data_IF_184629482074
#
_entry.id   IF_184629482074
#
_cell.length_a   1.000
_cell.length_b   1.000
_cell.length_c   1.000
_cell.angle_alpha   90.00
_cell.angle_beta   90.00
_cell.angle_gamma   90.00
#
_symmetry.space_group_name_H-M   'P 1'
#
loop_
_entity.id
_entity.type
_entity.pdbx_description
1 polymer ?
#
# COMPACT_ATOMS: atom_id res chain seq x y z
N UNK A 1 15.55 -56.57 11.70
CA UNK A 1 16.51 -56.63 10.42
C UNK A 1 15.66 -55.20 9.90
N UNK A 2 16.54 -54.47 9.76
CA UNK A 2 15.91 -53.29 8.80
C UNK A 2 16.05 -53.39 7.34
N UNK A 3 15.05 -53.87 6.32
CA UNK A 3 15.18 -54.41 5.02
C UNK A 3 15.71 -53.07 4.55
N UNK A 4 16.82 -53.17 3.67
CA UNK A 4 17.29 -52.08 2.76
C UNK A 4 16.12 -51.77 1.45
N UNK A 5 15.73 -50.53 1.58
CA UNK A 5 15.28 -49.98 0.63
C UNK A 5 15.31 -50.62 -0.92
N UNK A 6 14.35 -51.11 -1.40
CA UNK A 6 14.48 -51.51 -3.03
C UNK A 6 14.17 -50.22 -3.75
N UNK A 7 15.19 -50.50 -4.90
CA UNK A 7 15.18 -49.19 -5.79
C UNK A 7 13.38 -48.45 -5.84
N UNK A 8 12.75 -49.14 -5.78
CA UNK A 8 11.73 -48.70 -6.35
C UNK A 8 11.09 -47.87 -4.94
N UNK A 9 11.38 -48.12 -3.79
CA UNK A 9 11.32 -47.48 -2.64
C UNK A 9 11.67 -46.40 -2.42
N UNK A 10 13.13 -45.79 -3.07
CA UNK A 10 13.56 -44.90 -3.18
C UNK A 10 12.96 -43.81 -4.37
N UNK A 11 12.91 -44.69 -5.04
CA UNK A 11 11.95 -43.85 -6.42
C UNK A 11 10.73 -43.03 -6.00
N UNK A 12 9.82 -44.20 -5.00
CA UNK A 12 8.59 -43.85 -4.42
C UNK A 12 8.81 -42.56 -3.20
N UNK A 13 9.84 -42.51 -2.85
CA UNK A 13 10.87 -41.58 -1.41
C UNK A 13 10.81 -40.47 -2.74
N UNK A 14 11.82 -40.29 -3.23
CA UNK A 14 12.36 -39.69 -4.60
C UNK A 14 10.85 -38.73 -4.91
N UNK A 15 9.83 -39.23 -5.63
CA UNK A 15 8.64 -39.10 -6.34
C UNK A 15 7.77 -38.29 -5.94
N UNK A 16 7.24 -38.53 -4.06
CA UNK A 16 6.95 -38.10 -2.92
C UNK A 16 7.44 -36.70 -2.30
N UNK A 17 8.68 -36.68 -2.38
CA UNK A 17 9.33 -35.44 -2.43
C UNK A 17 9.51 -34.32 -3.07
N UNK A 18 9.32 -34.96 -4.06
CA UNK A 18 8.80 -33.93 -5.69
C UNK A 18 7.78 -33.05 -5.55
N UNK A 19 6.33 -34.02 -5.08
CA UNK A 19 5.32 -33.72 -4.92
C UNK A 19 4.69 -32.62 -3.84
N UNK A 20 5.41 -32.81 -2.57
CA UNK A 20 5.89 -32.12 -1.94
C UNK A 20 6.18 -30.51 -2.28
N UNK A 21 7.43 -30.72 -2.56
CA UNK A 21 7.68 -29.53 -3.03
C UNK A 21 7.00 -28.72 -4.07
N UNK A 22 6.68 -29.34 -4.83
CA UNK A 22 5.04 -28.96 -5.98
C UNK A 22 3.74 -28.43 -5.08
N UNK A 23 3.51 -29.02 -3.96
CA UNK A 23 2.49 -28.27 -3.44
C UNK A 23 2.63 -27.42 -2.49
N UNK A 24 4.24 -27.72 -2.43
CA UNK A 24 4.83 -26.18 -0.90
C UNK A 24 4.72 -24.77 -1.92
N UNK A 25 5.32 -25.09 -3.20
CA UNK A 25 5.33 -24.11 -4.47
C UNK A 25 3.61 -23.41 -4.79
N UNK A 26 2.96 -24.33 -4.88
CA UNK A 26 1.57 -23.94 -5.00
C UNK A 26 0.92 -23.02 -4.37
N UNK A 27 0.54 -23.78 -3.03
CA UNK A 27 0.53 -23.03 -1.49
C UNK A 27 1.10 -21.66 -1.56
N UNK A 28 2.35 -21.24 -1.62
CA UNK A 28 2.91 -19.80 -1.88
C UNK A 28 2.64 -19.16 -2.64
N UNK A 29 2.90 -19.29 -4.09
CA UNK A 29 1.75 -18.67 -5.16
C UNK A 29 0.10 -18.21 -4.71
N UNK A 30 -0.64 -19.66 -4.65
CA UNK A 30 -2.09 -19.12 -3.34
C UNK A 30 -2.07 -17.75 -2.72
N UNK A 31 -1.45 -18.24 -1.48
CA UNK A 31 -0.87 -17.23 -0.86
C UNK A 31 -0.72 -15.06 -1.10
N UNK A 32 -0.16 -15.41 -2.34
CA UNK A 32 0.42 -14.58 -2.86
C UNK A 32 -0.76 -13.74 -3.99
N UNK A 33 -1.74 -14.57 -4.43
CA UNK A 33 -2.75 -14.26 -5.46
C UNK A 33 -3.80 -13.78 -4.79
N UNK A 34 -3.85 -14.34 -3.70
CA UNK A 34 -4.98 -13.92 -2.54
C UNK A 34 -4.49 -12.93 -2.01
N UNK A 35 -3.26 -12.51 -1.84
CA UNK A 35 -2.81 -11.07 -0.62
C UNK A 35 -3.67 -9.84 -2.32
N UNK A 36 -3.21 -9.90 -3.57
CA UNK A 36 -2.61 -9.01 -4.47
C UNK A 36 -4.57 -8.87 -4.74
N UNK A 37 -5.19 -10.00 -4.74
CA UNK A 37 -7.32 -9.57 -4.61
C UNK A 37 -7.48 -9.03 -3.72
N UNK A 38 -6.97 -9.12 -2.85
CA UNK A 38 -7.39 -8.33 -1.15
C UNK A 38 -6.98 -6.92 -1.83
N UNK A 39 -6.12 -6.24 -2.03
CA UNK A 39 -5.64 -5.46 -2.28
C UNK A 39 -6.15 -4.62 -3.37
N UNK A 40 -6.43 -5.23 -4.02
CA UNK A 40 -7.68 -5.03 -5.30
C UNK A 40 -8.75 -4.57 -4.93
N UNK A 41 -9.85 -5.33 -3.80
CA UNK A 41 -10.80 -4.76 -3.27
C UNK A 41 -10.57 -3.93 -2.41
N UNK A 42 -9.64 -3.89 -1.65
CA UNK A 42 -9.60 -2.70 -0.86
C UNK A 42 -9.51 -1.12 -0.85
N UNK A 43 -8.25 -1.02 -2.30
CA UNK A 43 -7.85 -0.32 -3.46
C UNK A 43 -9.33 0.38 -3.60
N UNK A 44 -10.39 -0.37 -4.57
CA UNK A 44 -11.78 -0.16 -4.77
C UNK A 44 -12.57 0.72 -3.56
N UNK A 45 -12.33 -0.21 -2.56
CA UNK A 45 -13.14 0.23 -1.73
C UNK A 45 -12.42 1.68 -1.01
N UNK A 46 -11.53 1.96 -0.87
CA UNK A 46 -10.76 2.98 -0.14
C UNK A 46 -11.15 4.02 -1.48
N UNK A 47 -11.21 3.70 -2.80
CA UNK A 47 -11.64 4.94 -3.80
C UNK A 47 -13.13 5.45 -3.56
N UNK A 48 -14.01 4.37 -3.23
CA UNK A 48 -15.21 4.76 -3.28
C UNK A 48 -15.28 6.04 -1.93
N UNK A 49 -14.63 5.22 -0.40
CA UNK A 49 -14.42 5.99 0.36
C UNK A 49 -14.20 7.77 0.06
N UNK A 50 -12.94 7.38 -0.81
CA UNK A 50 -12.66 8.96 -0.76
C UNK A 50 -13.29 9.65 -1.73
N UNK A 51 -14.36 9.19 -2.55
CA UNK A 51 -15.25 9.58 -3.17
C UNK A 51 -16.20 10.32 -2.21
N UNK A 52 -16.94 9.29 -1.28
CA UNK A 52 -17.82 9.97 -0.38
C UNK A 52 -17.66 11.12 0.58
N UNK A 53 -16.26 10.60 0.77
CA UNK A 53 -16.00 11.71 1.98
C UNK A 53 -14.59 13.05 1.93
N UNK A 54 -14.93 13.60 0.65
CA UNK A 54 -13.53 14.28 0.13
C UNK A 54 -13.92 15.31 0.67
N UNK A 55 -15.17 15.72 0.55
CA UNK A 55 -15.06 17.70 1.22
C UNK A 55 -15.55 17.25 3.02
N UNK A 56 -15.10 16.18 3.75
CA UNK A 56 -14.92 15.69 5.18
C UNK A 56 -13.76 15.71 5.71
N UNK A 57 -12.81 15.06 4.00
CA UNK A 57 -10.99 15.34 4.06
C UNK A 57 -10.92 17.18 4.06
N UNK A 58 -11.14 17.34 3.67
CA UNK A 58 -11.29 18.77 3.11
C UNK A 58 -11.20 19.82 4.29
N UNK A 59 -12.42 19.86 5.12
CA UNK A 59 -12.78 20.53 6.20
C UNK A 59 -12.06 19.92 7.63
N UNK A 60 -11.98 18.45 7.67
CA UNK A 60 -11.20 18.24 9.30
C UNK A 60 -10.35 17.57 8.95
N UNK A 61 -9.63 18.49 9.67
CA UNK A 61 -7.49 18.04 9.91
C UNK A 61 -7.41 16.75 10.40
N UNK A 62 -8.57 17.01 11.69
CA UNK A 62 -8.46 15.58 12.10
C UNK A 62 -8.25 14.19 11.22
N UNK A 63 -9.68 14.35 10.83
CA UNK A 63 -10.01 13.37 10.25
C UNK A 63 -8.97 12.79 8.93
N UNK A 64 -8.28 13.97 8.20
CA UNK A 64 -7.72 13.78 7.52
C UNK A 64 -5.97 13.03 7.47
N UNK A 65 -5.66 13.31 8.95
CA UNK A 65 -4.76 12.82 9.39
C UNK A 65 -5.08 11.01 9.76
N UNK A 66 -6.35 10.66 10.37
CA UNK A 66 -6.86 9.54 10.25
C UNK A 66 -6.81 8.73 9.09
N UNK A 67 -7.07 8.96 8.19
CA UNK A 67 -7.31 8.74 6.88
C UNK A 67 -6.12 8.91 6.24
N UNK A 68 -5.01 9.53 6.08
CA UNK A 68 -3.45 9.01 6.18
C UNK A 68 -2.76 8.08 6.57
N UNK A 69 -3.25 8.44 8.05
CA UNK A 69 -2.52 6.98 8.51
C UNK A 69 -3.27 5.96 8.20
N UNK A 70 -4.60 5.24 7.85
CA UNK A 70 -4.85 4.12 7.19
C UNK A 70 -4.12 4.26 5.89
N UNK A 71 -3.97 5.16 5.24
CA UNK A 71 -3.36 4.62 3.86
C UNK A 71 -2.02 4.28 4.09
N UNK A 72 -1.52 4.59 4.70
CA UNK A 72 0.00 4.39 5.23
C UNK A 72 0.18 2.95 5.82
N UNK A 73 -0.62 2.74 6.44
CA UNK A 73 -0.62 1.18 6.79
C UNK A 73 -0.56 -0.10 5.74
N UNK A 74 -1.16 0.28 4.71
CA UNK A 74 -1.48 -0.64 3.35
C UNK A 74 0.03 0.02 2.53
N UNK A 75 0.33 0.97 2.47
CA UNK A 75 1.96 1.41 1.81
C UNK A 75 1.01 2.51 0.77
N UNK A 76 0.14 2.73 0.94
CA UNK A 76 -0.48 3.68 -0.14
C UNK A 76 -0.56 5.40 0.74
N UNK A 77 0.16 5.89 -0.23
CA UNK A 77 0.47 7.14 0.20
C UNK A 77 0.18 8.08 -1.12
N UNK A 78 -0.99 8.85 -0.49
CA UNK A 78 -1.82 9.93 -1.33
C UNK A 78 -1.07 11.10 -1.74
N UNK A 79 0.38 11.41 -1.25
CA UNK A 79 0.77 12.24 -1.63
C UNK A 79 2.07 12.29 -2.21
N UNK A 80 2.68 10.99 -2.13
CA UNK A 80 3.73 10.46 -2.86
C UNK A 80 3.70 10.63 -4.44
N UNK A 81 2.35 10.20 -4.86
CA UNK A 81 2.52 11.22 -6.65
C UNK A 81 1.31 12.10 -7.32
N UNK A 82 1.52 13.14 -7.80
CA UNK A 82 0.97 13.69 -8.41
C UNK A 82 0.30 13.92 -9.45
N UNK A 83 0.69 11.95 -10.28
CA UNK A 83 0.27 11.51 -11.31
C UNK A 83 -0.96 10.17 -10.70
N UNK A 84 -0.87 9.80 -9.16
CA UNK A 84 -1.34 8.77 -8.61
C UNK A 84 -3.04 9.30 -8.30
N UNK A 85 -3.68 8.19 -9.24
CA UNK A 85 -5.15 8.22 -8.53
C UNK A 85 -5.79 8.93 -8.02
N UNK A 86 -4.92 9.08 -6.74
CA UNK A 86 -5.49 9.34 -5.44
C UNK A 86 -5.34 11.12 -5.49
N UNK A 87 -4.47 11.36 -6.32
CA UNK A 87 -3.86 13.07 -6.04
C UNK A 87 -4.82 13.97 -6.51
N UNK A 88 -5.51 12.59 -8.12
CA UNK A 88 -6.66 14.27 -8.83
C UNK A 88 -7.99 13.49 -8.37
N UNK A 89 -8.27 12.40 -7.44
CA UNK A 89 -9.51 12.31 -6.78
C UNK A 89 -10.07 13.11 -5.65
N UNK A 90 -8.68 13.18 -5.25
CA UNK A 90 -8.84 13.86 -3.57
C UNK A 90 -8.53 14.98 -3.61
N UNK A 91 -8.11 15.53 -4.62
CA UNK A 91 -7.41 17.11 -4.57
C UNK A 91 -6.62 17.64 -3.43
N UNK A 92 -5.93 16.80 -2.46
CA UNK A 92 -5.24 16.86 -1.69
C UNK A 92 -3.96 17.42 -2.05
N UNK A 93 -3.46 17.46 -3.54
CA UNK A 93 -1.83 17.33 -3.90
C UNK A 93 -1.95 18.89 -3.78
N UNK A 94 -3.14 20.20 -4.05
CA UNK A 94 -3.45 21.19 -4.32
C UNK A 94 -2.92 21.94 -2.92
N UNK A 95 -3.57 21.34 -2.27
CA UNK A 95 -3.94 21.68 -0.55
C UNK A 95 -2.86 21.64 -0.02
N UNK A 96 -1.68 20.66 0.05
CA UNK A 96 -0.53 20.33 0.57
C UNK A 96 0.35 21.17 -0.08
N UNK A 97 0.57 22.00 -1.19
CA UNK A 97 1.01 22.67 -2.45
C UNK A 97 0.94 24.16 -1.60
N UNK A 98 -0.67 24.42 -1.83
CA UNK A 98 -0.76 25.88 -0.87
C UNK A 98 -0.38 26.00 0.39
N UNK A 99 -0.43 25.01 1.14
CA UNK A 99 0.54 24.86 2.39
C UNK A 99 1.90 25.68 2.30
N UNK A 100 2.98 24.59 1.36
CA UNK A 100 4.23 24.24 1.12
C UNK A 100 4.55 25.68 0.57
N UNK A 101 3.55 26.77 -0.44
CA UNK A 101 3.78 28.29 -0.71
C UNK A 101 3.95 29.15 0.22
N UNK A 102 2.85 29.16 0.80
CA UNK A 102 2.31 30.19 2.00
C UNK A 102 3.20 29.84 2.79
N UNK A 103 3.35 28.80 3.56
CA UNK A 103 4.54 28.27 4.59
C UNK A 103 6.34 29.35 4.04
N UNK A 104 6.37 28.88 2.74
CA UNK A 104 8.13 29.49 2.12
C UNK A 104 7.91 31.30 2.06
N UNK A 105 6.71 31.36 1.58
CA UNK A 105 6.26 33.00 1.49
C UNK A 105 6.58 33.49 2.65
N UNK A 106 5.92 32.86 3.67
CA UNK A 106 5.68 34.13 4.87
C UNK A 106 7.20 33.90 5.61
N UNK A 107 7.71 32.06 5.39
CA UNK A 107 9.70 32.85 5.74
C UNK A 107 10.47 33.38 5.02
N UNK A 108 10.17 33.58 3.76
CA UNK A 108 11.15 34.25 3.07
C UNK A 108 10.80 35.90 3.16
N UNK A 109 9.05 36.44 3.25
CA UNK A 109 8.77 37.35 3.96
C UNK A 109 9.27 37.79 5.62
N UNK A 110 9.27 37.04 6.23
CA UNK A 110 10.16 37.00 7.88
C UNK A 110 11.26 37.29 7.62
N UNK A 111 11.96 36.33 6.74
CA UNK A 111 13.28 36.81 6.37
C UNK A 111 13.81 37.78 5.83
N UNK A 112 13.06 38.54 4.99
CA UNK A 112 13.28 39.41 4.23
C UNK A 112 12.85 40.70 5.22
N UNK A 113 12.29 40.81 5.93
CA UNK A 113 11.48 41.79 7.22
C UNK A 113 12.49 41.84 7.92
N UNK A 114 13.05 40.48 8.52
CA UNK A 114 14.36 40.23 9.65
C UNK A 114 15.49 40.94 8.94
N UNK A 115 15.83 41.48 8.16
CA UNK A 115 16.92 41.76 7.36
C UNK A 115 16.96 43.25 6.50
N UNK A 116 16.02 43.88 7.32
CA UNK A 116 15.91 44.96 7.17
C UNK A 116 15.73 46.07 8.77
#
# INVERSE_FOLDING_TARGET
MRRRPGIAGLQNAAATRDQFRLVGENVAKVRTDVMKEQLATFRSQLEEFARKHKSDIRKNPIFRQQFHEMCAKVGVDPLASNKGVWAELLGIGDFYYELGCYTHFKLSCAFFWSWK
#
